data_IF_831241654268
#
_entry.id   IF_831241654268
#
_cell.length_a   1.000
_cell.length_b   1.000
_cell.length_c   1.000
_cell.angle_alpha   90.00
_cell.angle_beta   90.00
_cell.angle_gamma   90.00
#
_symmetry.space_group_name_H-M   'P 1'
#
loop_
_entity.id
_entity.type
_entity.pdbx_description
1 polymer ?
#
# COMPACT_ATOMS: atom_id res chain seq x y z
N UNK A 1 2.90 -40.79 8.82
CA UNK A 1 2.31 -39.65 10.10
C UNK A 1 2.45 -38.40 8.66
N UNK A 2 1.10 -37.78 8.88
CA UNK A 2 0.76 -36.65 8.11
C UNK A 2 2.03 -35.10 8.93
N UNK A 3 2.58 -34.44 8.11
CA UNK A 3 2.99 -33.47 8.33
C UNK A 3 2.01 -32.06 9.46
N UNK A 4 1.10 -32.34 8.92
CA UNK A 4 -0.19 -31.24 9.84
C UNK A 4 -0.54 -31.92 10.58
N UNK A 5 -0.19 -33.58 11.00
CA UNK A 5 -0.96 -34.29 12.01
C UNK A 5 0.37 -33.70 13.43
N UNK A 6 1.71 -33.90 12.92
CA UNK A 6 2.88 -33.40 13.96
C UNK A 6 2.88 -32.24 14.30
N UNK A 7 2.45 -31.37 13.89
CA UNK A 7 2.26 -29.95 13.56
C UNK A 7 1.29 -29.67 14.92
N UNK A 8 0.02 -29.89 14.82
CA UNK A 8 -1.30 -30.04 15.63
C UNK A 8 -1.10 -31.17 16.74
N UNK A 9 -0.07 -32.26 16.61
CA UNK A 9 0.48 -32.41 18.11
C UNK A 9 1.17 -31.42 19.19
N UNK A 10 2.38 -31.16 18.67
CA UNK A 10 3.05 -30.17 18.92
C UNK A 10 2.43 -28.75 19.73
N UNK A 11 1.61 -28.24 18.89
CA UNK A 11 0.64 -27.14 19.55
C UNK A 11 0.50 -27.75 20.46
N UNK A 12 -0.70 -28.94 20.88
CA UNK A 12 -1.38 -29.20 22.02
C UNK A 12 -0.79 -29.71 23.09
N UNK A 13 0.39 -30.11 23.00
CA UNK A 13 1.85 -30.26 24.12
C UNK A 13 1.84 -28.99 24.73
N UNK A 14 2.64 -28.13 23.79
CA UNK A 14 3.03 -26.80 24.03
C UNK A 14 2.36 -25.41 23.26
N UNK A 15 1.66 -25.13 24.30
CA UNK A 15 0.89 -24.00 23.86
C UNK A 15 1.37 -22.62 23.66
N UNK A 16 2.03 -22.31 23.99
CA UNK A 16 3.60 -21.66 24.36
C UNK A 16 4.12 -21.15 22.69
N UNK A 17 3.92 -22.28 21.62
CA UNK A 17 3.80 -22.16 20.36
C UNK A 17 2.85 -21.24 19.86
N UNK A 18 1.82 -21.59 19.86
CA UNK A 18 0.81 -20.67 19.77
C UNK A 18 0.47 -19.26 19.47
N UNK A 19 1.38 -17.97 19.90
CA UNK A 19 1.32 -17.12 19.14
C UNK A 19 2.59 -16.80 18.13
N UNK A 20 3.65 -17.94 18.35
CA UNK A 20 5.22 -17.64 17.40
C UNK A 20 4.12 -18.33 16.43
N UNK A 21 3.53 -19.05 16.33
CA UNK A 21 2.72 -19.64 14.67
C UNK A 21 1.72 -18.48 14.07
N UNK A 22 1.06 -18.01 14.76
CA UNK A 22 0.44 -16.85 14.54
C UNK A 22 1.04 -15.76 13.73
N UNK A 23 2.68 -15.14 14.69
CA UNK A 23 3.50 -14.47 14.03
C UNK A 23 4.08 -14.67 12.49
N UNK A 24 4.64 -15.74 12.59
CA UNK A 24 5.10 -16.22 11.19
C UNK A 24 4.33 -16.40 10.42
N UNK A 25 2.95 -16.81 10.43
CA UNK A 25 1.75 -17.15 9.37
C UNK A 25 1.14 -15.96 8.91
N UNK A 26 0.92 -14.91 10.04
CA UNK A 26 1.03 -13.44 9.68
C UNK A 26 1.86 -12.98 9.12
N UNK A 27 3.38 -12.81 9.44
CA UNK A 27 4.16 -12.63 8.38
C UNK A 27 3.86 -13.26 6.77
N UNK A 28 4.55 -14.22 6.53
CA UNK A 28 4.06 -15.02 5.56
C UNK A 28 2.90 -14.67 4.49
N UNK A 29 2.09 -14.40 5.46
CA UNK A 29 0.63 -14.44 5.00
C UNK A 29 0.67 -12.57 4.18
N UNK A 30 1.28 -11.89 5.06
CA UNK A 30 1.59 -10.41 4.75
C UNK A 30 2.25 -10.03 3.53
N UNK A 31 3.48 -10.56 3.78
CA UNK A 31 4.20 -10.33 2.60
C UNK A 31 3.83 -11.08 1.24
N UNK A 32 3.80 -12.49 1.27
CA UNK A 32 2.85 -12.96 -0.13
C UNK A 32 1.95 -11.98 -0.18
N UNK A 33 0.97 -11.08 0.19
CA UNK A 33 -0.23 -10.58 -0.18
C UNK A 33 0.33 -9.42 -1.08
N UNK A 34 1.12 -8.85 -0.26
CA UNK A 34 2.29 -7.44 -0.34
C UNK A 34 2.43 -7.47 -2.06
N UNK A 35 3.80 -9.12 -1.67
CA UNK A 35 4.10 -8.86 -3.24
C UNK A 35 3.21 -9.55 -4.44
N UNK A 36 2.31 -10.21 -3.53
CA UNK A 36 0.85 -10.28 -4.70
C UNK A 36 0.22 -9.12 -5.40
N UNK A 37 -0.09 -7.85 -4.64
CA UNK A 37 -0.38 -6.90 -4.72
C UNK A 37 0.64 -5.70 -5.65
N UNK A 38 2.16 -6.49 -5.55
CA UNK A 38 3.27 -5.39 -6.28
C UNK A 38 2.78 -6.28 -7.53
N UNK A 39 2.97 -7.82 -7.79
CA UNK A 39 3.12 -7.99 -8.88
C UNK A 39 1.65 -7.94 -9.47
N UNK A 40 0.62 -7.90 -9.34
CA UNK A 40 -0.23 -7.74 -10.25
C UNK A 40 -1.07 -6.05 -10.25
N UNK A 41 -0.83 -5.50 -9.57
CA UNK A 41 -1.06 -3.67 -9.99
C UNK A 41 0.06 -2.54 -9.64
N UNK A 42 1.60 -3.08 -10.09
CA UNK A 42 2.40 -2.34 -10.57
C UNK A 42 2.02 -2.06 -12.19
N UNK A 43 2.50 -0.70 -12.62
CA UNK A 43 2.25 -0.42 -14.06
C UNK A 43 4.06 -0.92 -14.47
N UNK A 44 4.50 -1.18 -13.60
CA UNK A 44 6.15 -1.65 -13.91
C UNK A 44 6.24 -3.06 -14.29
N UNK A 45 4.98 -3.77 -14.47
CA UNK A 45 5.26 -5.28 -13.99
C UNK A 45 3.88 -6.03 -14.96
N UNK A 46 4.47 -5.74 -16.15
CA UNK A 46 2.88 -6.32 -17.07
C UNK A 46 3.20 -7.69 -17.40
N UNK A 47 2.15 -8.59 -17.50
CA UNK A 47 1.59 -9.74 -17.56
C UNK A 47 1.46 -9.85 -18.82
N UNK A 48 0.38 -9.17 -19.48
CA UNK A 48 0.35 -9.36 -20.74
C UNK A 48 0.90 -8.03 -21.59
N UNK A 49 1.72 -9.32 -22.82
CA UNK A 49 2.60 -8.70 -23.51
C UNK A 49 1.88 -8.69 -24.75
N UNK A 50 0.66 -8.77 -25.09
CA UNK A 50 0.45 -9.06 -26.45
C UNK A 50 -1.07 -8.14 -26.59
N UNK A 51 -1.99 -8.07 -25.73
CA UNK A 51 -2.95 -6.84 -25.64
C UNK A 51 -2.72 -5.61 -25.17
N UNK A 52 -1.35 -5.11 -24.63
CA UNK A 52 -0.86 -4.32 -23.75
C UNK A 52 0.94 -4.19 -23.88
N UNK A 53 1.25 -3.23 -25.15
CA UNK A 53 2.33 -3.31 -25.19
C UNK A 53 3.22 -2.54 -24.36
N UNK A 54 2.34 -1.39 -24.05
CA UNK A 54 2.91 0.05 -23.03
C UNK A 54 2.09 -0.58 -21.76
N UNK A 55 2.51 -0.39 -20.71
CA UNK A 55 1.78 -0.92 -19.76
C UNK A 55 1.31 0.62 -19.03
N UNK A 56 1.58 2.04 -19.73
CA UNK A 56 1.28 2.84 -19.29
C UNK A 56 -0.04 3.46 -19.88
N UNK A 57 -0.95 2.92 -21.02
CA UNK A 57 -1.76 3.33 -21.81
C UNK A 57 -3.25 3.09 -20.72
N UNK A 58 -3.10 1.94 -20.28
CA UNK A 58 -4.22 1.87 -19.14
C UNK A 58 -4.20 2.85 -17.94
N UNK A 59 -3.25 3.74 -17.28
CA UNK A 59 -3.28 4.03 -16.38
C UNK A 59 -4.29 5.83 -16.56
N UNK A 60 -5.09 5.72 -15.91
CA UNK A 60 -5.32 7.43 -16.21
C UNK A 60 -4.47 8.16 -15.40
N UNK A 61 -4.08 9.63 -15.82
CA UNK A 61 -3.22 10.61 -15.53
C UNK A 61 -4.04 10.95 -14.28
N UNK A 62 -5.03 10.90 -13.63
CA UNK A 62 -5.98 10.85 -12.50
C UNK A 62 -5.13 9.84 -11.44
N UNK A 63 -4.98 8.40 -11.59
CA UNK A 63 -4.53 7.53 -10.68
C UNK A 63 -3.33 7.69 -9.70
N UNK A 64 -3.67 8.10 -8.94
CA UNK A 64 -1.82 7.90 -8.01
C UNK A 64 -1.51 6.93 -7.46
N UNK A 65 -1.15 5.71 -8.04
CA UNK A 65 0.22 4.57 -8.13
C UNK A 65 0.59 4.79 -7.06
N UNK A 66 1.71 5.47 -6.94
CA UNK A 66 2.62 5.83 -5.52
C UNK A 66 2.18 5.52 -4.01
N UNK A 67 2.11 4.50 -3.61
CA UNK A 67 1.33 4.43 -1.74
C UNK A 67 1.75 5.74 -0.75
N UNK A 68 2.83 6.12 -1.03
CA UNK A 68 2.82 7.85 -0.53
C UNK A 68 1.98 8.51 -0.68
N UNK A 69 0.97 9.17 -0.25
CA UNK A 69 0.22 10.05 -0.13
C UNK A 69 1.24 11.48 -0.29
N UNK A 70 2.35 12.02 -0.01
CA UNK A 70 3.01 13.09 -0.28
C UNK A 70 2.66 14.17 -1.09
N UNK A 71 2.20 13.26 -2.16
CA UNK A 71 1.97 14.06 -3.79
C UNK A 71 1.15 15.07 -3.46
N UNK A 72 -0.45 13.97 -2.99
CA UNK A 72 -1.34 14.66 -2.40
C UNK A 72 -1.46 15.86 -1.21
N UNK A 73 -0.71 15.44 -0.53
CA UNK A 73 -0.30 15.98 0.56
C UNK A 73 0.11 17.28 0.43
N UNK A 74 0.77 17.57 -0.44
CA UNK A 74 1.79 18.79 -0.93
C UNK A 74 0.92 19.36 -1.52
N UNK A 75 0.22 19.33 -2.42
CA UNK A 75 -0.84 19.87 -3.48
C UNK A 75 -2.09 20.58 -2.18
N UNK A 76 -2.23 19.76 -1.50
CA UNK A 76 -3.27 20.38 -0.28
C UNK A 76 -2.66 21.61 0.38
N UNK A 77 -1.77 21.34 1.10
CA UNK A 77 -0.77 22.20 1.53
C UNK A 77 -0.21 23.05 0.76
N UNK A 78 0.05 23.23 -0.17
CA UNK A 78 -0.15 24.40 -0.99
C UNK A 78 -1.15 25.14 -1.24
N UNK A 79 -2.65 24.51 -1.85
CA UNK A 79 -3.74 25.45 -1.76
C UNK A 79 -4.14 26.06 -0.24
N UNK A 80 -4.29 25.00 0.61
CA UNK A 80 -3.88 26.01 2.29
C UNK A 80 -2.97 27.21 2.61
N UNK A 81 -1.59 26.92 1.87
CA UNK A 81 -1.24 28.26 1.98
C UNK A 81 -1.79 29.40 1.23
N UNK A 82 -2.29 29.34 0.37
CA UNK A 82 -1.96 30.06 -1.04
C UNK A 82 -3.94 30.61 -0.45
N UNK A 83 -4.60 30.17 0.06
CA UNK A 83 -6.04 30.68 0.60
C UNK A 83 -5.90 31.09 1.64
N UNK A 84 -4.64 31.32 2.90
CA UNK A 84 -4.65 31.96 4.01
C UNK A 84 -3.75 32.72 3.69
N UNK A 85 -2.53 33.27 2.92
CA UNK A 85 -1.78 34.54 2.66
C UNK A 85 -2.11 35.41 1.71
N UNK A 86 -4.20 34.42 0.95
CA UNK A 86 -4.25 36.00 0.39
C UNK A 86 -5.67 36.32 0.85
N UNK A 87 -6.01 35.75 2.17
CA UNK A 87 -6.72 36.02 2.97
C UNK A 87 -6.10 37.00 4.25
N UNK A 88 -4.76 36.87 4.75
CA UNK A 88 -4.28 37.85 5.22
C UNK A 88 -3.85 39.24 4.53
N UNK A 89 -3.37 39.29 3.19
CA UNK A 89 -3.13 40.16 2.28
C UNK A 89 -4.11 40.75 2.10
N UNK A 90 -5.28 40.43 1.85
CA UNK A 90 -6.32 40.97 1.97
C UNK A 90 -6.92 42.29 2.95
N UNK A 91 -6.35 41.59 4.88
CA UNK A 91 -7.14 42.00 5.88
C UNK A 91 -5.99 43.16 5.59
N UNK A 92 -4.73 43.39 5.12
CA UNK A 92 -3.64 44.21 5.50
C UNK A 92 -4.26 45.24 4.64
N UNK A 93 -4.70 45.09 3.10
CA UNK A 93 -5.48 46.10 2.50
C UNK A 93 -6.76 46.90 2.67
N UNK A 94 -7.20 46.59 3.65
CA UNK A 94 -8.47 46.86 4.25
C UNK A 94 -8.14 47.64 5.19
N UNK A 95 -7.37 47.71 5.85
CA UNK A 95 -7.03 48.86 7.13
C UNK A 95 -6.10 50.31 6.17
#
# INVERSE_FOLDING_TARGET
>A
MSFLGVIGKQLKSHPALIPLFIFIGGGVTMSGAYLARLALKNPDVSWDRKNNPEPWNKLEPTQQYKVTASHSLHNNYHGALEGTWKGKQMQYLTK
#
